data_IF_882448236810
#
_entry.id   IF_882448236810
#
_cell.length_a   1.000
_cell.length_b   1.000
_cell.length_c   1.000
_cell.angle_alpha   90.00
_cell.angle_beta   90.00
_cell.angle_gamma   90.00
#
_symmetry.space_group_name_H-M   'P 1'
#
loop_
_entity.id
_entity.type
_entity.pdbx_description
1 polymer ?
#
# COMPACT_ATOMS: atom_id res chain seq x y z
N UNK A 1 22.51 -31.52 5.55
CA UNK A 1 21.93 -31.06 6.20
C UNK A 1 20.72 -30.39 6.31
N UNK A 2 19.24 -31.32 6.74
CA UNK A 2 18.14 -30.65 6.63
C UNK A 2 17.56 -29.29 7.38
N UNK A 3 17.39 -28.44 6.90
CA UNK A 3 16.84 -27.34 7.63
C UNK A 3 15.42 -27.33 7.71
N UNK A 4 14.82 -28.23 8.72
CA UNK A 4 13.30 -28.22 8.81
C UNK A 4 13.31 -27.15 9.68
N UNK A 5 11.66 -26.54 9.30
CA UNK A 5 10.77 -26.36 10.40
C UNK A 5 11.32 -24.98 11.47
N UNK A 6 11.03 -23.80 10.67
CA UNK A 6 10.73 -23.03 11.33
C UNK A 6 8.94 -22.57 11.08
N UNK A 7 7.84 -22.94 11.85
CA UNK A 7 6.71 -22.49 11.99
C UNK A 7 6.66 -21.43 11.84
N UNK A 8 5.37 -21.27 11.02
CA UNK A 8 4.51 -19.63 10.94
C UNK A 8 4.01 -19.21 12.52
N UNK A 9 4.20 -18.40 13.09
CA UNK A 9 3.29 -18.05 14.07
C UNK A 9 1.63 -17.80 13.27
N UNK A 10 0.76 -18.28 13.19
CA UNK A 10 -0.08 -17.38 12.76
C UNK A 10 -1.43 -17.47 13.53
N UNK A 11 -1.78 -15.89 14.07
CA UNK A 11 -2.61 -15.59 15.16
C UNK A 11 -3.90 -15.69 14.46
N UNK A 12 -4.84 -15.22 15.36
CA UNK A 12 -6.19 -14.95 14.44
C UNK A 12 -7.13 -13.21 15.16
N UNK A 13 -7.38 -12.37 14.27
CA UNK A 13 -7.91 -11.19 14.66
C UNK A 13 -9.12 -11.40 15.49
N UNK A 14 -10.18 -10.44 16.07
CA UNK A 14 -11.03 -10.54 17.37
C UNK A 14 -12.52 -11.19 15.98
N UNK A 15 -11.95 -10.74 14.69
CA UNK A 15 -12.91 -10.70 13.80
C UNK A 15 -12.65 -12.04 12.78
N UNK A 16 -11.57 -12.97 13.24
CA UNK A 16 -11.40 -14.28 12.75
C UNK A 16 -10.31 -14.07 11.70
N UNK A 17 -9.50 -13.40 11.14
CA UNK A 17 -9.09 -13.55 10.19
C UNK A 17 -7.51 -13.82 10.30
N UNK A 18 -7.09 -14.62 9.67
CA UNK A 18 -5.12 -15.09 9.83
C UNK A 18 -4.43 -13.77 10.02
N UNK A 19 -3.68 -13.77 10.96
CA UNK A 19 -2.85 -12.89 11.09
C UNK A 19 -1.36 -13.54 11.41
N UNK A 20 -0.28 -13.28 10.32
CA UNK A 20 0.88 -13.61 10.36
C UNK A 20 2.19 -12.55 10.35
N UNK A 21 3.20 -12.88 10.75
CA UNK A 21 4.29 -12.42 10.55
C UNK A 21 5.02 -13.05 9.89
N UNK A 22 5.25 -11.91 8.76
CA UNK A 22 5.98 -12.02 7.31
C UNK A 22 7.45 -11.39 7.37
N UNK A 23 8.44 -11.10 6.16
CA UNK A 23 9.29 -10.54 6.07
C UNK A 23 8.80 -8.82 5.97
N UNK A 24 7.47 -8.68 6.21
CA UNK A 24 7.15 -6.99 5.59
C UNK A 24 6.62 -7.01 7.14
N UNK A 25 6.47 -7.40 7.85
CA UNK A 25 5.90 -7.14 8.72
C UNK A 25 4.27 -7.82 8.98
N UNK A 26 3.43 -7.49 9.95
CA UNK A 26 2.31 -7.80 10.40
C UNK A 26 1.44 -8.10 8.94
N UNK A 27 1.14 -9.41 8.42
CA UNK A 27 0.38 -9.60 7.62
C UNK A 27 -1.40 -10.35 7.65
N UNK A 28 -1.77 -9.68 7.31
CA UNK A 28 -3.27 -9.63 7.64
C UNK A 28 -3.99 -10.17 6.59
N UNK A 29 -5.03 -11.65 6.34
CA UNK A 29 -5.75 -11.60 4.96
C UNK A 29 -7.21 -11.96 5.57
N UNK A 30 -7.83 -11.39 4.85
CA UNK A 30 -9.19 -11.99 4.99
C UNK A 30 -10.30 -12.28 3.53
N UNK A 31 -11.01 -12.98 3.11
CA UNK A 31 -12.06 -13.58 2.28
C UNK A 31 -13.14 -13.21 2.81
N UNK A 32 -13.67 -11.90 1.90
CA UNK A 32 -14.64 -11.30 2.36
C UNK A 32 -16.18 -12.76 1.95
N UNK A 33 -16.91 -11.96 2.08
CA UNK A 33 -18.65 -12.75 1.61
C UNK A 33 -18.91 -13.25 0.07
N UNK A 34 -18.02 -12.48 -0.47
CA UNK A 34 -18.02 -12.96 -2.37
C UNK A 34 -16.67 -13.42 -2.69
N UNK A 35 -16.04 -13.93 -1.80
CA UNK A 35 -14.59 -14.70 -2.00
C UNK A 35 -13.57 -14.25 -2.63
N UNK A 36 -13.92 -12.64 -1.92
CA UNK A 36 -12.33 -11.68 -2.39
C UNK A 36 -11.59 -11.78 -1.23
N UNK A 37 -10.06 -11.51 -1.98
CA UNK A 37 -9.32 -11.84 -1.03
C UNK A 37 -8.85 -10.20 -0.45
N UNK A 38 -8.40 -10.07 0.44
CA UNK A 38 -8.08 -9.00 1.27
C UNK A 38 -6.92 -9.36 1.43
N UNK A 39 -5.53 -8.19 1.31
CA UNK A 39 -4.16 -8.69 2.00
C UNK A 39 -4.09 -6.80 2.54
N UNK A 40 -3.61 -7.14 3.65
CA UNK A 40 -3.00 -6.05 4.66
C UNK A 40 -1.61 -6.01 5.15
N UNK A 41 -0.86 -4.96 4.76
CA UNK A 41 0.53 -5.28 5.27
C UNK A 41 0.65 -3.96 5.98
N UNK A 42 0.29 -3.98 7.19
CA UNK A 42 -0.04 -2.43 8.21
C UNK A 42 1.46 -1.81 8.30
N UNK A 43 2.58 -2.33 8.60
CA UNK A 43 3.65 -1.81 8.46
C UNK A 43 4.18 -1.18 7.54
N UNK A 44 3.57 -1.57 6.13
CA UNK A 44 4.54 -0.92 4.67
C UNK A 44 2.93 -0.34 4.66
N UNK A 45 1.55 0.07 5.49
CA UNK A 45 1.12 0.92 4.89
C UNK A 45 0.30 0.77 3.27
N UNK A 46 0.29 -0.45 3.48
CA UNK A 46 -0.45 -1.55 1.88
C UNK A 46 -1.48 -2.01 2.09
N UNK A 47 -2.59 -1.94 1.41
CA UNK A 47 -3.75 -2.77 1.38
C UNK A 47 -4.15 -3.26 0.12
N UNK A 48 -4.23 -4.29 -0.20
CA UNK A 48 -4.76 -4.90 -2.03
C UNK A 48 -5.57 -5.60 -2.01
N UNK A 49 -6.55 -5.39 -2.24
CA UNK A 49 -7.84 -6.83 -2.75
C UNK A 49 -7.65 -7.40 -3.91
N UNK A 50 -7.93 -8.85 -4.41
CA UNK A 50 -7.91 -9.44 -5.35
C UNK A 50 -9.41 -10.24 -5.60
N UNK A 51 -10.04 -9.86 -7.01
CA UNK A 51 -10.97 -10.80 -7.21
C UNK A 51 -10.82 -11.96 -7.30
N UNK A 52 -12.14 -12.69 -7.69
CA UNK A 52 -12.77 -14.00 -7.53
C UNK A 52 -11.86 -14.78 -9.01
N UNK A 53 -11.26 -14.00 -10.47
CA UNK A 53 -10.56 -14.25 -10.93
C UNK A 53 -8.96 -14.32 -10.54
N UNK A 54 -8.56 -13.82 -9.44
CA UNK A 54 -7.24 -13.92 -8.56
C UNK A 54 -6.58 -12.98 -9.16
N UNK A 55 -7.26 -12.13 -9.86
CA UNK A 55 -6.77 -10.38 -10.57
C UNK A 55 -6.56 -9.35 -9.36
N UNK A 56 -5.84 -8.42 -9.68
CA UNK A 56 -5.64 -7.01 -8.33
C UNK A 56 -6.60 -6.05 -8.57
N UNK A 57 -7.29 -6.16 -8.08
CA UNK A 57 -9.38 -5.55 -8.00
C UNK A 57 -8.36 -3.87 -7.88
N UNK A 58 -7.76 -4.03 -6.29
CA UNK A 58 -6.92 -2.18 -6.14
C UNK A 58 -5.96 -2.95 -5.36
N UNK A 59 -5.28 -1.51 -5.20
CA UNK A 59 -3.91 -0.92 -4.22
C UNK A 59 -4.70 0.23 -3.31
N UNK A 60 -4.78 0.09 -2.40
CA UNK A 60 -4.94 1.32 -1.63
C UNK A 60 -3.12 1.58 -0.77
N UNK A 61 -2.96 2.41 -0.60
CA UNK A 61 -1.46 3.27 -0.29
C UNK A 61 -2.06 3.85 1.22
N UNK A 62 -1.76 3.67 2.32
CA UNK A 62 -1.70 4.84 3.43
C UNK A 62 -0.72 5.73 3.35
N UNK A 63 -0.80 6.86 2.62
CA UNK A 63 0.55 7.79 2.68
C UNK A 63 1.56 7.87 3.28
N UNK A 64 0.84 7.85 4.73
CA UNK A 64 1.24 8.67 6.10
C UNK A 64 1.93 7.15 6.84
N UNK A 65 1.32 6.29 6.80
CA UNK A 65 2.30 4.79 7.54
C UNK A 65 3.38 4.49 6.60
N UNK A 66 2.86 4.57 5.00
CA UNK A 66 3.70 4.09 3.85
C UNK A 66 5.13 5.09 3.62
N UNK A 67 5.40 6.89 4.43
CA UNK A 67 6.40 7.28 4.49
C UNK A 67 6.94 7.40 5.68
N UNK A 68 6.23 6.60 6.77
CA UNK A 68 6.66 7.21 8.38
C UNK A 68 7.79 6.14 8.47
N UNK A 69 7.95 5.12 7.64
CA UNK A 69 9.28 3.87 7.93
C UNK A 69 10.33 4.65 7.45
N UNK A 70 10.64 5.73 6.80
CA UNK A 70 11.56 6.68 6.68
C UNK A 70 12.64 6.92 7.39
N UNK A 71 14.00 6.65 7.60
CA UNK A 71 14.54 7.09 8.94
C UNK A 71 15.20 8.47 7.91
N UNK A 72 15.22 9.49 8.93
CA UNK A 72 16.06 10.92 8.56
C UNK A 72 17.14 10.60 7.59
N UNK A 73 18.16 9.45 7.50
CA UNK A 73 19.39 9.54 6.39
C UNK A 73 18.77 9.18 5.37
N UNK A 74 17.68 8.20 4.83
CA UNK A 74 16.65 8.15 3.88
C UNK A 74 16.28 9.92 3.15
N UNK A 75 14.94 10.01 4.25
CA UNK A 75 14.24 11.93 4.25
C UNK A 75 15.59 12.77 3.60
N UNK A 76 17.14 12.81 4.13
CA UNK A 76 17.72 13.66 3.49
C UNK A 76 18.32 13.52 2.22
N UNK A 77 17.81 12.41 1.78
CA UNK A 77 17.83 11.58 0.14
C UNK A 77 17.18 12.46 -1.08
N UNK A 78 15.41 12.88 -0.30
CA UNK A 78 14.89 12.90 -1.08
C UNK A 78 14.38 14.46 -1.79
N UNK A 79 13.92 14.41 -2.32
CA UNK A 79 14.20 15.36 -3.72
C UNK A 79 14.25 17.01 -2.95
N UNK A 80 13.67 17.33 -2.03
CA UNK A 80 13.34 18.42 -0.85
C UNK A 80 13.75 17.92 0.85
N UNK A 81 15.03 17.35 0.98
CA UNK A 81 15.20 17.08 1.59
C UNK A 81 14.45 16.33 2.77
N UNK A 82 13.10 15.64 2.55
CA UNK A 82 12.09 15.14 3.40
C UNK A 82 11.74 16.31 4.23
N UNK A 83 11.71 17.56 3.64
CA UNK A 83 10.40 18.34 4.14
C UNK A 83 9.14 18.85 4.20
N UNK A 84 8.78 18.09 3.34
CA UNK A 84 6.86 18.10 2.74
C UNK A 84 6.75 16.53 4.22
N UNK A 85 7.15 15.46 3.84
CA UNK A 85 7.12 14.13 4.67
C UNK A 85 7.24 14.82 6.17
N UNK A 86 8.04 15.26 6.30
CA UNK A 86 8.33 15.36 8.12
C UNK A 86 6.82 16.68 8.15
N UNK A 87 6.27 17.51 7.42
CA UNK A 87 5.69 18.57 7.61
C UNK A 87 4.38 17.64 7.68
N UNK A 88 3.94 16.81 6.79
CA UNK A 88 3.16 15.91 7.08
C UNK A 88 2.95 14.88 8.04
N UNK A 89 3.88 13.94 8.86
CA UNK A 89 4.06 13.32 9.81
C UNK A 89 3.70 14.41 11.00
N UNK A 90 4.34 15.96 10.86
CA UNK A 90 3.72 17.08 12.25
C UNK A 90 2.12 17.32 11.81
N UNK A 91 1.69 17.16 11.16
CA UNK A 91 0.39 17.57 11.18
C UNK A 91 -0.75 16.11 11.12
N UNK A 92 -0.14 14.96 10.68
CA UNK A 92 -1.02 13.74 11.56
C UNK A 92 -0.83 13.68 12.82
N UNK A 93 0.13 14.52 13.17
CA UNK A 93 0.14 14.23 14.70
C UNK A 93 -0.49 15.25 15.62
N UNK A 94 -0.98 16.23 14.51
CA UNK A 94 -2.10 17.04 16.06
C UNK A 94 -3.29 16.39 15.33
N UNK A 95 -3.45 16.02 14.22
CA UNK A 95 -4.98 15.22 13.27
C UNK A 95 -5.27 14.19 13.61
N UNK A 96 -4.67 13.22 14.80
CA UNK A 96 -5.05 12.00 15.53
C UNK A 96 -5.98 11.61 14.71
N UNK A 97 -5.72 9.99 13.87
CA UNK A 97 -6.56 9.45 12.76
C UNK A 97 -7.44 9.68 11.96
N UNK A 98 -6.72 10.82 11.22
CA UNK A 98 -6.44 11.47 10.07
C UNK A 98 -5.78 10.51 8.92
N UNK A 99 -6.28 10.38 7.99
CA UNK A 99 -5.38 9.40 7.01
C UNK A 99 -5.43 9.87 5.08
N UNK A 100 -4.12 9.42 4.62
CA UNK A 100 -4.57 10.02 3.29
C UNK A 100 -4.25 8.74 2.64
N UNK A 101 -5.44 8.29 1.81
CA UNK A 101 -5.25 7.27 0.91
C UNK A 101 -5.00 7.42 -0.18
N UNK A 102 -3.96 6.46 -1.19
CA UNK A 102 -4.07 6.59 -2.16
C UNK A 102 -4.35 5.13 -3.41
N UNK A 103 -5.93 5.45 -3.96
CA UNK A 103 -6.36 3.80 -3.80
C UNK A 103 -6.22 3.86 -5.83
N UNK A 104 -5.44 2.70 -6.32
CA UNK A 104 -5.77 2.52 -7.89
C UNK A 104 -6.40 1.31 -7.73
N UNK A 105 -7.74 1.59 -9.16
CA UNK A 105 -8.13 0.69 -9.59
C UNK A 105 -8.03 0.27 -10.73
N UNK A 106 -6.70 -0.89 -10.83
CA UNK A 106 -6.40 -1.13 -12.35
C UNK A 106 -6.87 -1.36 -13.26
N UNK A 107 -7.83 -2.43 -12.83
CA UNK A 107 -9.24 -2.62 -14.27
C UNK A 107 -10.08 -1.28 -14.75
N UNK A 108 -10.35 -1.06 -13.60
CA UNK A 108 -11.13 0.62 -13.73
C UNK A 108 -10.34 1.50 -14.77
N UNK A 109 -8.86 1.66 -14.54
CA UNK A 109 -8.42 2.83 -15.10
C UNK A 109 -8.27 3.83 -14.21
N UNK A 110 -8.48 3.75 -13.28
CA UNK A 110 -9.13 4.71 -12.01
C UNK A 110 -8.15 5.23 -10.82
N UNK A 111 -7.35 6.10 -10.76
CA UNK A 111 -6.72 6.76 -9.41
C UNK A 111 -7.91 7.56 -8.41
N UNK A 112 -8.27 6.84 -7.35
CA UNK A 112 -8.73 7.63 -6.18
C UNK A 112 -8.12 8.14 -4.85
N UNK A 113 -8.42 9.19 -4.76
CA UNK A 113 -7.75 9.78 -3.22
C UNK A 113 -8.86 10.67 -2.60
N UNK A 114 -8.20 10.15 -1.27
CA UNK A 114 -9.38 9.87 -0.35
C UNK A 114 -8.53 10.89 1.53
N UNK A 115 -8.76 11.66 1.47
CA UNK A 115 -8.40 12.14 3.32
C UNK A 115 -9.64 11.52 4.24
N UNK A 116 -9.46 11.33 5.25
CA UNK A 116 -10.26 10.56 6.03
C UNK A 116 -9.66 10.20 7.45
N UNK A 117 -11.04 10.43 8.40
CA UNK A 117 -11.21 9.81 9.79
C UNK A 117 -11.62 8.69 9.94
N UNK A 118 -11.92 8.19 11.07
CA UNK A 118 -12.93 6.72 11.18
C UNK A 118 -14.19 7.44 11.42
N UNK A 119 -14.71 9.12 11.63
CA UNK A 119 -16.11 9.27 11.18
C UNK A 119 -16.32 10.06 10.37
N UNK A 120 -15.30 10.46 9.25
CA UNK A 120 -15.85 11.87 8.31
C UNK A 120 -14.54 11.70 7.21
N UNK A 121 -15.20 12.19 5.56
CA UNK A 121 -14.11 11.91 4.41
C UNK A 121 -14.40 13.69 4.41
N UNK A 122 -12.54 13.88 4.05
CA UNK A 122 -12.54 15.50 4.36
C UNK A 122 -12.37 16.02 3.14
N UNK A 123 -11.90 15.05 2.19
CA UNK A 123 -12.01 15.16 0.86
C UNK A 123 -11.89 14.63 -0.12
N UNK A 124 -12.09 14.06 -1.36
CA UNK A 124 -11.53 13.31 -2.43
C UNK A 124 -11.01 13.53 -3.44
N UNK A 125 -11.12 12.97 -4.61
CA UNK A 125 -10.72 13.19 -5.76
C UNK A 125 -10.33 11.60 -6.62
N UNK A 126 -10.63 12.11 -7.85
CA UNK A 126 -10.90 11.26 -8.49
C UNK A 126 -10.39 11.12 -9.96
N UNK A 127 -9.19 10.69 -10.69
CA UNK A 127 -8.83 10.42 -12.05
C UNK A 127 -8.92 9.47 -12.32
N UNK A 128 -9.80 9.23 -13.62
CA UNK A 128 -9.92 8.06 -14.40
C UNK A 128 -9.61 8.06 -16.26
N UNK A 129 -9.35 7.11 -16.96
CA UNK A 129 -9.12 7.04 -18.05
C UNK A 129 -7.68 6.71 -18.11
N UNK A 130 -7.04 6.09 -17.11
CA UNK A 130 -5.43 5.71 -17.00
C UNK A 130 -4.99 4.64 -17.76
N UNK A 131 -4.20 4.80 -18.69
CA UNK A 131 -3.56 3.60 -19.37
C UNK A 131 -2.30 3.49 -18.21
N UNK A 132 -2.44 2.58 -17.66
CA UNK A 132 -1.55 1.45 -16.58
C UNK A 132 -0.21 1.33 -17.14
N UNK A 133 0.22 1.01 -18.41
CA UNK A 133 1.18 0.47 -19.23
C UNK A 133 1.84 1.80 -19.74
N UNK A 134 1.15 3.13 -19.89
CA UNK A 134 1.96 4.31 -20.06
C UNK A 134 2.10 4.70 -18.70
N UNK A 135 1.77 4.46 -17.72
CA UNK A 135 2.42 5.00 -16.16
C UNK A 135 1.27 6.23 -16.16
N UNK A 136 1.13 6.10 -14.67
CA UNK A 136 0.31 7.89 -14.27
C UNK A 136 1.20 8.35 -12.96
N UNK A 137 1.33 9.50 -13.34
CA UNK A 137 1.66 9.95 -11.86
C UNK A 137 1.53 11.61 -11.84
N UNK A 138 1.90 12.21 -10.52
CA UNK A 138 1.29 13.72 -10.38
C UNK A 138 1.89 14.28 -9.19
N UNK A 139 1.40 15.42 -8.48
CA UNK A 139 1.39 15.95 -7.11
C UNK A 139 0.17 15.88 -6.34
N UNK A 140 -0.22 15.07 -5.48
CA UNK A 140 -0.53 14.67 -4.09
C UNK A 140 -0.51 16.10 -3.73
N UNK A 141 -1.58 16.71 -3.51
CA UNK A 141 -1.73 17.66 -2.41
C UNK A 141 -2.61 17.43 -1.39
N UNK A 142 -1.90 17.73 -0.12
CA UNK A 142 -2.53 17.75 1.17
C UNK A 142 -2.40 19.11 1.94
N UNK A 143 -3.94 19.37 2.14
CA UNK A 143 -3.79 20.83 2.89
C UNK A 143 -4.98 20.44 4.09
N UNK A 144 -4.21 21.49 4.80
CA UNK A 144 -4.97 21.68 6.56
C UNK A 144 -4.38 23.24 6.71
N UNK A 145 -5.85 23.59 7.03
CA UNK A 145 -5.30 25.45 7.91
C UNK A 145 -4.33 25.96 6.99
N UNK A 146 -4.80 26.77 5.36
CA UNK A 146 -3.49 27.63 4.43
C UNK A 146 -2.43 27.03 4.46
N UNK A 147 -1.85 25.61 4.45
CA UNK A 147 -0.47 24.91 4.42
C UNK A 147 -0.83 23.72 3.62
N UNK A 148 -0.58 23.68 2.20
CA UNK A 148 -0.53 22.57 1.43
C UNK A 148 1.05 21.90 1.50
N UNK A 149 0.45 20.79 1.65
CA UNK A 149 1.97 19.38 1.69
C UNK A 149 1.75 19.16 0.30
N UNK A 150 2.88 18.95 -0.70
CA UNK A 150 3.06 18.29 -1.63
C UNK A 150 3.99 16.90 -1.43
N UNK A 151 3.05 15.96 -1.97
CA UNK A 151 3.56 14.18 -2.31
C UNK A 151 3.87 14.04 -3.78
N UNK A 152 4.59 13.48 -4.34
CA UNK A 152 4.87 12.95 -5.43
C UNK A 152 4.09 11.71 -5.84
N UNK A 153 3.56 11.60 -6.80
CA UNK A 153 2.86 10.27 -6.96
C UNK A 153 3.18 9.48 -8.59
N UNK A 154 3.59 8.27 -8.81
CA UNK A 154 3.55 7.28 -9.68
C UNK A 154 3.25 6.18 -9.63
N UNK A 155 2.40 5.16 -10.69
CA UNK A 155 1.90 4.06 -10.71
C UNK A 155 2.03 3.74 -11.74
N UNK A 156 2.55 2.03 -12.23
CA UNK A 156 2.07 2.07 -13.90
C UNK A 156 2.15 0.36 -13.49
N UNK A 157 1.41 -0.23 -14.60
CA UNK A 157 1.46 -1.56 -14.41
C UNK A 157 2.62 -2.11 -15.51
N UNK A 158 3.36 -2.89 -14.55
CA UNK A 158 4.65 -3.74 -15.29
C UNK A 158 4.85 -5.13 -15.63
N UNK A 159 3.98 -5.73 -16.57
CA UNK A 159 4.34 -7.36 -16.38
C UNK A 159 3.16 -7.62 -15.81
N UNK A 160 4.20 -8.46 -14.73
CA UNK A 160 2.70 -8.67 -13.40
C UNK A 160 2.87 -8.28 -12.17
N UNK A 161 3.34 -6.97 -12.35
CA UNK A 161 3.80 -6.42 -11.11
C UNK A 161 3.06 -5.10 -11.46
N UNK A 162 1.96 -4.18 -10.69
CA UNK A 162 1.54 -3.68 -10.50
C UNK A 162 2.38 -2.18 -9.15
N UNK A 163 3.38 -1.33 -9.56
CA UNK A 163 4.22 -0.60 -9.12
C UNK A 163 3.68 0.80 -8.77
N UNK A 164 3.65 0.54 -7.82
CA UNK A 164 3.02 2.25 -6.79
C UNK A 164 4.09 2.89 -6.39
N UNK A 165 4.64 4.28 -6.37
CA UNK A 165 5.36 4.66 -5.89
C UNK A 165 4.86 6.54 -5.37
N UNK A 166 5.15 6.69 -3.99
CA UNK A 166 5.03 7.72 -3.40
C UNK A 166 6.15 8.49 -2.88
N UNK A 167 6.68 9.87 -2.70
CA UNK A 167 8.08 10.01 -2.45
C UNK A 167 7.47 11.80 -2.19
N UNK A 168 8.66 12.46 -2.66
CA UNK A 168 8.44 13.84 -2.43
C UNK A 168 8.79 14.55 -3.72
N UNK A 169 8.42 15.50 -4.04
CA UNK A 169 8.53 16.38 -5.04
C UNK A 169 9.52 17.94 -4.96
N UNK A 170 10.27 18.14 -5.34
CA UNK A 170 10.85 19.80 -5.29
C UNK A 170 11.24 20.52 -6.85
N UNK A 171 10.19 21.31 -7.20
CA UNK A 171 10.14 21.60 -8.62
C UNK A 171 10.00 20.49 -9.40
N UNK A 172 10.63 20.30 -10.49
CA UNK A 172 10.79 19.32 -11.66
C UNK A 172 10.98 17.83 -10.99
N UNK A 173 11.90 17.73 -9.95
CA UNK A 173 12.55 17.09 -9.23
C UNK A 173 11.52 15.98 -8.62
N UNK A 174 11.09 14.80 -8.35
CA UNK A 174 11.04 13.66 -7.48
C UNK A 174 11.35 12.40 -7.42
N UNK A 175 11.70 12.00 -5.70
CA UNK A 175 11.95 11.11 -5.65
C UNK A 175 11.15 10.15 -4.96
N UNK A 176 11.10 9.25 -5.20
CA UNK A 176 9.73 8.22 -5.17
C UNK A 176 10.92 7.06 -4.71
N UNK A 177 9.80 6.42 -3.51
CA UNK A 177 9.87 4.80 -3.17
C UNK A 177 8.80 4.03 -3.50
N UNK A 178 9.47 3.42 -4.34
CA UNK A 178 8.18 2.19 -4.91
C UNK A 178 7.82 1.08 -3.90
N UNK A 179 6.41 0.36 -3.60
CA UNK A 179 6.22 -0.41 -3.61
C UNK A 179 5.46 -1.01 -4.84
N UNK A 180 6.07 -2.70 -4.97
CA UNK A 180 6.07 -3.81 -6.13
C UNK A 180 4.44 -4.94 -5.38
N UNK A 181 3.13 -4.71 -6.95
CA UNK A 181 2.40 -5.57 -6.01
C UNK A 181 2.48 -6.92 -7.19
N UNK A 182 1.65 -7.94 -6.57
CA UNK A 182 1.70 -8.42 -7.85
C UNK A 182 0.40 -8.52 -8.51
N UNK A 183 -0.14 -8.63 -9.64
CA UNK A 183 -1.31 -8.02 -10.69
C UNK A 183 -1.89 -9.49 -10.21
N UNK A 184 -1.63 -10.75 -10.19
CA UNK A 184 -2.56 -12.07 -10.12
C UNK A 184 -1.71 -12.55 -8.88
N UNK A 185 -2.43 -13.42 -8.15
CA UNK A 185 -2.17 -14.14 -6.88
C UNK A 185 -3.18 -15.96 -6.50
N UNK A 186 -2.88 -16.56 -7.23
CA UNK A 186 -2.99 -18.27 -6.86
C UNK A 186 -3.18 -17.84 -5.44
N UNK A 187 -4.47 -16.95 -4.74
CA UNK A 187 -4.55 -17.09 -3.34
C UNK A 187 -5.37 -18.27 -2.31
N UNK A 188 -5.88 -19.45 -3.55
CA UNK A 188 -7.06 -20.31 -3.44
C UNK A 188 -5.89 -21.44 -3.21
N UNK A 189 -5.34 -21.71 -4.17
CA UNK A 189 -4.06 -22.41 -3.66
C UNK A 189 -3.11 -22.27 -2.75
N UNK A 190 -2.79 -21.07 -2.06
CA UNK A 190 -2.38 -20.95 -1.19
C UNK A 190 -3.07 -21.34 0.47
N UNK A 191 -3.98 -20.52 0.27
CA UNK A 191 -4.90 -20.30 1.49
C UNK A 191 -5.25 -22.48 1.77
N UNK A 192 -5.66 -23.37 0.64
CA UNK A 192 -5.79 -24.46 1.09
C UNK A 192 -4.65 -25.03 1.10
N UNK A 193 -3.26 -24.75 0.76
CA UNK A 193 -2.44 -25.24 1.49
C UNK A 193 -2.47 -25.90 2.71
N UNK A 194 -1.90 -27.53 3.15
CA UNK A 194 -1.22 -27.84 4.20
C UNK A 194 0.03 -27.08 4.79
N UNK A 195 0.75 -26.03 3.78
CA UNK A 195 1.97 -26.17 4.49
C UNK A 195 1.55 -24.31 5.48
N UNK A 196 2.22 -25.02 6.81
CA UNK A 196 2.79 -24.06 7.77
C UNK A 196 3.11 -22.54 7.12
N UNK A 197 3.46 -22.03 6.33
CA UNK A 197 4.30 -20.91 5.59
C UNK A 197 3.00 -20.46 4.53
N UNK A 198 1.93 -20.86 4.40
CA UNK A 198 1.22 -20.43 3.28
C UNK A 198 0.92 -18.61 3.49
N UNK A 199 0.44 -18.53 4.84
CA UNK A 199 0.44 -16.82 4.52
C UNK A 199 1.74 -16.13 4.47
N UNK A 200 2.86 -16.83 4.53
CA UNK A 200 3.90 -16.05 4.44
C UNK A 200 4.59 -15.99 2.91
N UNK A 201 4.32 -17.17 2.54
CA UNK A 201 4.08 -17.56 0.56
C UNK A 201 3.11 -16.63 0.25
N UNK A 202 2.29 -16.43 0.65
CA UNK A 202 0.76 -15.21 0.07
C UNK A 202 1.50 -14.08 0.39
N UNK A 203 2.06 -13.44 1.06
CA UNK A 203 2.83 -11.97 1.56
C UNK A 203 3.92 -12.22 0.71
N UNK A 204 4.83 -13.09 0.36
CA UNK A 204 5.60 -13.30 -0.75
C UNK A 204 5.02 -13.01 -1.99
N UNK A 205 3.93 -13.59 -2.71
CA UNK A 205 3.58 -13.35 -3.84
C UNK A 205 2.51 -12.08 -3.72
N UNK A 206 2.44 -11.66 -3.28
CA UNK A 206 1.15 -10.36 -3.06
C UNK A 206 2.15 -8.75 -3.21
N UNK A 207 3.23 -8.78 -2.28
CA UNK A 207 4.38 -7.65 -2.08
C UNK A 207 5.61 -8.31 -2.45
N UNK A 208 5.94 -7.85 -3.84
CA UNK A 208 7.46 -8.30 -4.55
C UNK A 208 8.56 -7.07 -4.20
N UNK A 209 9.13 -7.69 -2.76
CA UNK A 209 10.28 -7.71 -2.26
C UNK A 209 11.21 -7.64 -3.31
N UNK A 210 11.65 -6.31 -4.03
CA UNK A 210 12.86 -6.25 -4.47
C UNK A 210 13.75 -5.05 -3.46
#
# INVERSE_FOLDING_TARGET
MNRESGGSLVGYSKEGDPISSSRYGEFICSINGEGKLLAIFKEKGVMCGYDDDTELAFVSIDAVAFLERLTDKDLSKMANGGKNIRALRENMKKNVGRILFVTIYPSLGVVYTEIRNEREVFATSEESGINWSEGYGGVLAYGDNGREIELAFYAMKRGDEMVVSIGEPSGDVKTLIPVSIGNKVDYILELESESPKRFVNLADKILLGR
#
